data_IF_878316237492
#
_entry.id   IF_878316237492
#
_cell.length_a   1.000
_cell.length_b   1.000
_cell.length_c   1.000
_cell.angle_alpha   90.00
_cell.angle_beta   90.00
_cell.angle_gamma   90.00
#
_symmetry.space_group_name_H-M   'P 1'
#
loop_
_entity.id
_entity.type
_entity.pdbx_description
1 polymer ?
#
# COMPACT_ATOMS: atom_id res chain seq x y z
N UNK A 1 8.16 31.24 -7.02
CA UNK A 1 8.61 30.01 -6.66
C UNK A 1 7.88 29.79 -5.39
N UNK A 2 6.96 28.58 -6.33
CA UNK A 2 5.94 28.21 -5.31
C UNK A 2 6.10 26.18 -5.44
N UNK A 3 7.29 25.59 -5.64
CA UNK A 3 7.20 24.26 -5.29
C UNK A 3 6.21 23.94 -3.71
N UNK A 4 5.16 22.89 -4.26
CA UNK A 4 4.65 22.69 -2.89
C UNK A 4 5.30 21.38 -1.86
N UNK A 5 5.59 21.43 -0.42
CA UNK A 5 6.43 20.20 0.11
C UNK A 5 4.56 19.29 0.26
N UNK A 6 5.02 17.90 0.38
CA UNK A 6 3.95 16.91 0.62
C UNK A 6 2.68 17.70 1.05
N UNK A 7 2.98 17.96 2.58
CA UNK A 7 1.28 18.62 3.74
C UNK A 7 0.97 19.53 2.59
N UNK A 8 1.88 20.48 1.93
CA UNK A 8 0.85 21.63 1.14
C UNK A 8 0.29 21.04 -0.03
N UNK A 9 0.90 20.51 -0.92
CA UNK A 9 0.86 19.61 -2.10
C UNK A 9 -0.69 18.99 -1.89
N UNK A 10 -0.82 18.53 -0.94
CA UNK A 10 -2.19 17.58 -1.03
C UNK A 10 -3.10 18.87 -0.69
N UNK A 11 -3.19 20.04 0.09
CA UNK A 11 -4.24 21.04 -0.16
C UNK A 11 -4.04 21.61 -1.29
N UNK A 12 -2.97 21.72 -1.83
CA UNK A 12 -3.37 22.95 -3.54
C UNK A 12 -3.52 21.79 -4.66
N UNK A 13 -3.60 20.15 -4.44
CA UNK A 13 -4.39 19.47 -5.28
C UNK A 13 -6.06 18.80 -5.36
N UNK A 14 -6.43 19.01 -4.07
CA UNK A 14 -7.57 19.51 -3.18
C UNK A 14 -8.46 20.66 -3.50
N UNK A 15 -7.39 21.90 -3.72
CA UNK A 15 -8.33 23.12 -3.60
C UNK A 15 -7.14 24.05 -4.50
N UNK A 16 -7.10 24.14 -5.50
CA UNK A 16 -5.96 24.64 -6.40
C UNK A 16 -6.32 26.00 -6.39
N UNK A 17 -5.45 27.28 -6.05
CA UNK A 17 -5.64 28.07 -6.09
C UNK A 17 -6.04 28.64 -7.39
N UNK A 18 -7.02 29.91 -7.61
CA UNK A 18 -7.53 30.30 -8.86
C UNK A 18 -6.27 30.81 -9.12
N UNK A 19 -5.18 31.54 -8.78
CA UNK A 19 -3.83 32.28 -9.35
C UNK A 19 -3.09 30.75 -10.18
N UNK A 20 -3.27 29.36 -9.96
CA UNK A 20 -2.95 28.03 -10.95
C UNK A 20 -3.45 27.54 -11.66
N UNK A 21 -2.85 27.58 -12.65
CA UNK A 21 -3.73 27.52 -13.71
C UNK A 21 -3.07 25.96 -14.74
N UNK A 22 -2.01 25.44 -13.87
CA UNK A 22 -1.25 24.29 -14.13
C UNK A 22 -0.64 23.73 -12.84
N UNK A 23 -0.49 22.29 -13.05
CA UNK A 23 -0.25 21.10 -11.71
C UNK A 23 0.64 20.38 -12.32
N UNK A 24 2.12 19.96 -12.16
CA UNK A 24 2.60 19.39 -12.14
C UNK A 24 2.61 18.44 -11.33
N UNK A 25 2.58 17.21 -10.94
CA UNK A 25 2.04 16.42 -9.93
C UNK A 25 3.52 14.67 -10.22
N UNK A 26 4.36 15.07 -9.87
CA UNK A 26 5.52 13.36 -9.67
C UNK A 26 6.02 13.20 -8.70
N UNK A 27 6.65 12.08 -8.81
CA UNK A 27 6.89 11.11 -7.53
C UNK A 27 7.16 9.73 -8.15
N UNK A 28 7.66 8.88 -7.08
CA UNK A 28 8.09 7.79 -6.98
C UNK A 28 7.21 7.40 -6.66
N UNK A 29 6.33 7.61 -5.63
CA UNK A 29 4.68 6.98 -5.53
C UNK A 29 3.72 7.40 -6.31
N UNK A 30 3.40 6.21 -7.64
CA UNK A 30 2.83 6.31 -8.39
C UNK A 30 0.81 6.54 -7.76
N UNK A 31 0.45 5.56 -7.01
CA UNK A 31 -0.94 5.48 -6.36
C UNK A 31 -0.94 7.00 -5.44
N UNK A 32 0.25 8.11 -5.25
CA UNK A 32 -0.47 9.20 -4.51
C UNK A 32 -0.34 9.98 -5.66
N UNK A 33 0.75 10.07 -6.61
CA UNK A 33 0.44 10.90 -7.52
C UNK A 33 -0.71 11.07 -8.42
N UNK A 34 -1.30 10.02 -8.93
CA UNK A 34 -2.75 10.09 -8.73
C UNK A 34 -4.29 9.77 -8.34
N UNK A 35 -3.60 9.95 -7.27
CA UNK A 35 -4.70 10.35 -5.85
C UNK A 35 -4.80 11.93 -6.10
N UNK A 36 -3.74 12.24 -6.02
CA UNK A 36 -3.34 13.96 -5.83
C UNK A 36 -4.16 14.53 -7.03
N UNK A 37 -3.76 13.77 -8.48
CA UNK A 37 -3.98 14.03 -9.65
C UNK A 37 -5.42 14.57 -9.96
N UNK A 38 -6.29 12.90 -9.47
CA UNK A 38 -8.04 13.31 -9.36
C UNK A 38 -8.30 13.84 -8.48
N UNK A 39 -8.04 14.48 -7.20
CA UNK A 39 -8.35 15.43 -6.40
C UNK A 39 -8.23 16.84 -7.15
N UNK A 40 -7.33 17.19 -7.84
CA UNK A 40 -7.13 18.58 -8.67
C UNK A 40 -8.03 18.56 -9.69
N UNK A 41 -8.25 17.63 -10.70
CA UNK A 41 -9.21 17.07 -12.15
C UNK A 41 -10.73 17.61 -10.98
N UNK A 42 -10.78 16.83 -9.63
CA UNK A 42 -12.22 16.80 -9.15
C UNK A 42 -12.56 18.27 -9.07
N UNK A 43 -11.48 18.87 -8.47
CA UNK A 43 -11.64 20.40 -7.78
C UNK A 43 -12.57 21.32 -9.20
N UNK A 44 -12.15 20.89 -10.21
CA UNK A 44 -12.47 21.80 -11.50
C UNK A 44 -13.99 20.98 -12.09
N UNK A 45 -13.60 19.84 -12.35
CA UNK A 45 -14.95 19.13 -12.62
C UNK A 45 -15.60 18.08 -11.90
N UNK A 46 -16.33 18.14 -11.22
CA UNK A 46 -17.30 17.50 -10.45
C UNK A 46 -17.62 15.86 -11.04
N UNK A 47 -17.78 16.08 -12.23
CA UNK A 47 -17.78 14.50 -13.15
C UNK A 47 -17.10 14.57 -13.93
N UNK A 48 -16.60 13.09 -13.74
CA UNK A 48 -15.09 12.63 -14.07
C UNK A 48 -16.05 12.42 -15.77
N UNK A 49 -16.84 11.89 -16.00
CA UNK A 49 -17.42 11.26 -16.99
C UNK A 49 -17.75 12.58 -18.15
N UNK A 50 -17.89 13.69 -17.53
CA UNK A 50 -18.13 14.96 -18.35
C UNK A 50 -17.21 15.26 -19.58
N UNK A 51 -17.27 14.25 -21.05
CA UNK A 51 -16.56 14.96 -21.82
C UNK A 51 -16.34 16.02 -22.53
N UNK A 52 -17.21 17.19 -22.24
CA UNK A 52 -16.92 18.51 -22.69
C UNK A 52 -16.41 19.27 -21.90
N UNK A 53 -16.75 18.68 -20.32
CA UNK A 53 -15.37 19.72 -19.37
C UNK A 53 -14.48 18.73 -18.79
N UNK A 54 -13.70 17.65 -19.21
CA UNK A 54 -12.76 16.65 -19.10
C UNK A 54 -12.15 16.30 -20.30
N UNK A 55 -11.03 16.70 -20.37
CA UNK A 55 -10.30 15.41 -21.53
C UNK A 55 -9.27 14.72 -20.96
N UNK A 56 -8.91 14.19 -21.32
CA UNK A 56 -8.11 13.27 -20.80
C UNK A 56 -6.98 12.42 -22.08
N UNK A 57 -5.64 12.92 -21.39
CA UNK A 57 -4.75 12.65 -22.24
C UNK A 57 -3.66 11.39 -22.06
N UNK A 58 -2.79 11.02 -22.98
CA UNK A 58 -1.90 9.98 -22.19
C UNK A 58 -0.57 10.83 -23.24
N UNK A 59 0.61 9.69 -22.81
CA UNK A 59 1.44 10.46 -23.33
C UNK A 59 2.20 10.10 -24.64
N UNK A 60 1.36 9.20 -25.46
CA UNK A 60 1.17 8.52 -26.56
C UNK A 60 0.28 9.35 -27.52
N UNK A 61 -0.75 9.81 -27.13
CA UNK A 61 -1.41 11.17 -27.46
C UNK A 61 -0.69 12.02 -27.95
N UNK A 62 0.22 12.64 -27.32
CA UNK A 62 1.01 13.85 -27.00
C UNK A 62 2.04 13.59 -28.24
N UNK A 63 2.77 12.05 -28.47
CA UNK A 63 3.66 11.57 -29.20
C UNK A 63 3.41 11.83 -30.65
N UNK A 64 2.13 11.04 -30.47
CA UNK A 64 1.42 10.89 -32.33
C UNK A 64 0.88 12.46 -32.80
N UNK A 65 0.59 13.19 -31.86
CA UNK A 65 0.06 14.51 -32.14
C UNK A 65 0.03 15.50 -31.06
N UNK A 66 1.79 16.22 -31.24
CA UNK A 66 2.03 17.22 -30.45
C UNK A 66 1.30 18.55 -30.37
N UNK A 67 0.26 19.01 -31.03
CA UNK A 67 -0.39 20.24 -31.59
C UNK A 67 -1.88 19.79 -30.35
N UNK A 68 -2.12 18.07 -30.10
CA UNK A 68 -3.34 18.31 -29.23
C UNK A 68 -3.62 18.67 -27.80
N UNK A 69 -2.14 19.08 -27.12
CA UNK A 69 -2.45 20.30 -26.04
C UNK A 69 -2.77 20.82 -26.09
N UNK A 70 -2.51 21.74 -26.88
CA UNK A 70 -2.34 23.36 -27.04
C UNK A 70 -4.57 23.49 -27.66
N UNK A 71 -4.38 22.71 -28.60
CA UNK A 71 -5.76 22.60 -28.88
C UNK A 71 -6.79 22.76 -28.01
N UNK A 72 -6.57 21.34 -27.02
CA UNK A 72 -7.42 20.14 -26.22
C UNK A 72 -7.27 21.86 -24.50
N UNK A 73 -6.59 22.76 -24.71
CA UNK A 73 -6.36 23.82 -23.77
C UNK A 73 -7.20 24.79 -24.33
N UNK A 74 -7.06 24.79 -25.53
CA UNK A 74 -7.54 26.03 -26.01
C UNK A 74 -9.56 26.18 -25.84
N UNK A 75 -10.07 24.66 -25.80
CA UNK A 75 -11.18 24.36 -26.15
C UNK A 75 -11.81 25.18 -25.16
N UNK A 76 -13.31 25.37 -25.70
CA UNK A 76 -14.26 26.38 -24.91
C UNK A 76 -15.30 24.86 -24.37
N UNK A 77 -15.46 25.45 -22.54
CA UNK A 77 -16.22 24.47 -22.27
C UNK A 77 -17.50 24.63 -22.63
N UNK A 78 -18.45 23.95 -22.83
CA UNK A 78 -19.44 23.65 -22.95
C UNK A 78 -20.65 22.83 -22.38
N UNK A 79 -21.61 24.37 -21.99
CA UNK A 79 -22.09 24.66 -20.99
C UNK A 79 -22.14 25.34 -19.95
N UNK A 80 -20.82 25.70 -19.66
CA UNK A 80 -20.63 26.82 -18.96
C UNK A 80 -19.50 26.06 -17.52
N UNK A 81 -18.65 27.06 -16.80
CA UNK A 81 -17.97 26.20 -15.33
C UNK A 81 -16.47 25.79 -15.89
N UNK A 82 -15.73 25.37 -14.92
CA UNK A 82 -14.48 25.12 -15.47
C UNK A 82 -13.80 23.84 -16.11
N UNK A 83 -13.04 23.81 -17.40
CA UNK A 83 -12.91 22.13 -17.79
C UNK A 83 -11.76 22.31 -17.34
N UNK A 84 -11.23 20.97 -17.42
CA UNK A 84 -9.96 20.50 -17.19
C UNK A 84 -8.99 19.58 -18.00
N UNK A 85 -7.61 19.71 -18.27
CA UNK A 85 -7.05 18.80 -19.02
C UNK A 85 -6.44 18.33 -18.03
N UNK A 86 -6.18 17.00 -18.68
CA UNK A 86 -5.80 15.73 -17.45
C UNK A 86 -4.84 14.67 -18.36
N UNK A 87 -3.28 15.29 -18.46
CA UNK A 87 -2.21 14.28 -19.17
C UNK A 87 -1.72 13.32 -18.20
N UNK A 88 -1.64 11.99 -18.46
CA UNK A 88 -1.34 10.93 -17.52
C UNK A 88 -0.26 10.68 -18.44
N UNK A 89 0.89 9.86 -17.33
CA UNK A 89 1.92 8.96 -17.67
C UNK A 89 3.19 9.99 -18.10
N UNK A 90 3.00 11.21 -18.09
CA UNK A 90 4.05 12.19 -19.03
C UNK A 90 5.18 12.20 -18.42
N UNK A 91 6.15 12.21 -19.63
CA UNK A 91 7.73 11.84 -19.26
C UNK A 91 8.36 13.20 -20.27
N UNK A 92 10.11 13.06 -19.85
CA UNK A 92 10.65 14.17 -20.15
C UNK A 92 10.71 14.25 -21.50
N UNK A 93 10.48 12.72 -22.52
CA UNK A 93 10.08 12.83 -23.88
C UNK A 93 8.75 13.55 -24.34
N UNK A 94 8.31 14.05 -23.93
CA UNK A 94 7.32 15.11 -24.56
C UNK A 94 6.80 16.64 -23.23
N UNK A 95 7.89 17.23 -22.82
CA UNK A 95 7.97 17.87 -22.06
C UNK A 95 8.34 19.42 -22.77
N UNK A 96 8.84 19.22 -23.70
CA UNK A 96 8.75 20.20 -25.06
C UNK A 96 7.19 20.30 -25.49
N UNK A 97 6.21 19.85 -25.59
CA UNK A 97 5.03 19.69 -26.24
C UNK A 97 4.27 20.34 -25.04
N UNK A 98 4.71 20.09 -23.69
CA UNK A 98 3.96 20.43 -22.88
C UNK A 98 4.30 22.29 -22.49
N UNK A 99 5.38 22.51 -22.52
CA UNK A 99 5.85 23.48 -22.20
C UNK A 99 5.18 24.81 -23.97
N UNK A 100 5.18 24.04 -24.58
CA UNK A 100 4.54 24.80 -25.86
C UNK A 100 2.95 24.91 -25.33
N UNK A 101 3.14 24.06 -24.96
CA UNK A 101 1.40 23.93 -24.40
C UNK A 101 0.64 24.89 -23.64
N UNK A 102 1.81 25.40 -22.59
CA UNK A 102 1.73 26.19 -22.05
C UNK A 102 2.00 27.56 -21.89
N UNK A 103 2.28 28.30 -23.28
CA UNK A 103 2.22 29.01 -23.81
C UNK A 103 1.05 29.82 -24.48
N UNK A 104 0.20 28.70 -24.47
CA UNK A 104 -1.33 29.13 -25.22
C UNK A 104 -2.02 29.68 -23.87
N UNK A 105 -3.11 30.62 -24.11
CA UNK A 105 -3.70 31.28 -23.07
C UNK A 105 -5.82 30.53 -22.92
N UNK A 106 -5.17 29.46 -22.02
CA UNK A 106 -6.04 28.63 -22.00
C UNK A 106 -7.56 28.94 -20.79
N UNK A 107 -7.60 30.25 -21.06
CA UNK A 107 -8.67 30.86 -19.66
C UNK A 107 -8.80 30.07 -18.75
N UNK A 108 -10.09 29.85 -18.36
CA UNK A 108 -10.35 29.18 -17.14
C UNK A 108 -9.54 27.47 -16.78
N UNK A 109 -9.39 26.82 -18.02
CA UNK A 109 -9.25 25.70 -17.90
C UNK A 109 -7.98 24.90 -16.83
N UNK A 110 -7.93 24.19 -16.24
CA UNK A 110 -7.09 23.63 -15.24
C UNK A 110 -5.87 22.77 -16.07
N UNK A 111 -5.12 22.68 -16.15
CA UNK A 111 -4.43 21.69 -16.61
C UNK A 111 -3.81 21.30 -15.95
N UNK A 112 -3.80 19.36 -15.64
CA UNK A 112 -2.96 18.41 -14.67
C UNK A 112 -1.99 17.56 -15.18
N UNK A 113 -1.05 17.01 -14.56
CA UNK A 113 -0.24 16.87 -15.58
C UNK A 113 0.48 15.63 -14.17
N UNK A 114 0.56 14.24 -14.71
CA UNK A 114 1.37 13.02 -14.08
C UNK A 114 2.31 12.87 -14.27
N UNK A 115 3.29 12.28 -13.62
CA UNK A 115 4.39 12.29 -13.98
C UNK A 115 5.48 11.10 -13.18
N UNK A 116 6.14 10.12 -13.54
CA UNK A 116 6.91 9.40 -12.74
C UNK A 116 7.58 10.32 -11.92
N UNK A 117 8.95 9.88 -11.59
CA UNK A 117 9.93 10.82 -10.68
C UNK A 117 10.48 11.78 -11.66
N UNK A 118 10.74 13.15 -11.35
CA UNK A 118 11.72 13.78 -11.80
C UNK A 118 12.85 14.85 -11.16
N UNK A 119 14.00 14.44 -11.56
CA UNK A 119 15.19 14.90 -11.36
C UNK A 119 15.20 16.48 -11.58
N UNK A 120 15.57 17.02 -10.19
CA UNK A 120 15.98 18.97 -10.35
C UNK A 120 15.99 19.43 -11.81
N UNK A 121 17.14 18.11 -12.39
CA UNK A 121 17.40 18.84 -13.61
C UNK A 121 16.18 18.87 -15.12
N UNK A 122 15.53 18.09 -14.39
CA UNK A 122 14.19 18.21 -15.97
C UNK A 122 14.12 19.75 -15.86
N UNK A 123 13.67 20.20 -17.32
CA UNK A 123 13.19 21.36 -17.93
C UNK A 123 11.94 21.74 -17.36
N UNK A 124 11.06 20.61 -17.40
CA UNK A 124 9.63 20.51 -17.09
C UNK A 124 9.12 21.15 -15.43
N UNK A 125 10.22 20.19 -14.55
CA UNK A 125 10.27 20.74 -13.66
C UNK A 125 10.34 21.93 -12.95
N UNK A 126 11.58 22.53 -13.58
CA UNK A 126 11.92 23.98 -13.61
C UNK A 126 11.36 24.95 -13.36
N UNK A 127 10.39 24.88 -14.33
CA UNK A 127 9.20 26.00 -15.60
C UNK A 127 8.26 26.37 -14.42
N UNK A 128 7.63 24.50 -13.82
CA UNK A 128 6.71 25.14 -12.55
C UNK A 128 6.88 25.06 -11.20
N UNK A 129 8.40 25.18 -10.96
CA UNK A 129 8.74 26.04 -9.80
C UNK A 129 9.06 27.18 -9.84
N UNK A 130 9.50 27.54 -11.07
CA UNK A 130 9.86 28.89 -11.38
C UNK A 130 8.42 30.14 -11.76
N UNK A 131 7.65 29.57 -12.28
CA UNK A 131 6.11 30.80 -12.39
C UNK A 131 5.41 31.05 -11.61
N UNK A 132 4.50 31.65 -11.44
CA UNK A 132 4.02 32.19 -10.21
C UNK A 132 2.51 31.53 -10.11
N UNK A 133 2.05 30.95 -11.40
CA UNK A 133 0.63 30.57 -12.33
C UNK A 133 0.82 28.88 -12.02
N UNK A 134 2.26 28.55 -12.50
CA UNK A 134 2.28 27.30 -12.31
C UNK A 134 2.54 26.39 -10.79
N UNK A 135 2.38 24.97 -10.74
CA UNK A 135 2.30 24.71 -9.34
C UNK A 135 3.57 23.52 -9.49
N UNK A 136 4.14 23.17 -8.68
CA UNK A 136 4.71 21.82 -8.74
C UNK A 136 4.57 20.79 -7.38
N UNK A 137 4.27 19.60 -7.88
CA UNK A 137 3.86 19.10 -6.32
C UNK A 137 4.57 17.66 -6.44
N UNK A 138 5.31 17.93 -5.29
CA UNK A 138 6.12 15.92 -5.17
C UNK A 138 5.59 15.27 -4.53
N UNK A 139 5.38 13.62 -4.62
CA UNK A 139 5.02 12.49 -4.08
C UNK A 139 6.31 11.78 -4.07
N UNK A 140 6.42 11.84 -2.60
CA UNK A 140 7.46 11.02 -2.26
C UNK A 140 7.23 9.89 -1.76
N UNK A 141 8.13 8.53 -1.45
CA UNK A 141 7.56 7.43 -0.90
C UNK A 141 6.57 7.82 0.67
N UNK A 142 5.88 6.64 0.61
CA UNK A 142 5.72 6.87 2.45
C UNK A 142 6.46 6.27 3.62
N UNK A 143 6.65 6.96 4.23
CA UNK A 143 7.36 6.11 5.50
C UNK A 143 6.13 5.86 6.41
N UNK A 144 6.52 4.87 7.31
CA UNK A 144 6.10 4.24 8.53
C UNK A 144 4.52 5.02 8.99
N UNK A 145 5.15 6.16 9.33
CA UNK A 145 3.87 7.44 9.96
C UNK A 145 2.89 8.19 8.85
N UNK A 146 3.94 8.15 7.63
CA UNK A 146 2.82 9.05 6.29
C UNK A 146 1.62 7.60 5.92
N UNK A 147 2.27 6.39 6.17
CA UNK A 147 1.09 5.85 5.97
C UNK A 147 0.07 5.09 6.91
N UNK A 148 0.59 5.64 8.40
CA UNK A 148 -0.35 5.75 9.50
C UNK A 148 -1.49 6.66 9.10
N UNK A 149 -0.70 8.29 8.82
CA UNK A 149 -1.95 8.80 9.11
C UNK A 149 -2.71 8.70 7.50
N UNK A 150 -2.23 8.21 6.40
CA UNK A 150 -3.01 8.27 5.59
C UNK A 150 -4.13 7.00 5.83
N UNK A 151 -4.01 5.76 6.76
CA UNK A 151 -4.87 4.73 6.84
C UNK A 151 -6.19 5.50 7.93
N UNK A 152 -5.06 6.23 8.98
CA UNK A 152 -6.43 7.08 9.61
C UNK A 152 -7.01 7.93 8.86
N UNK A 153 -6.91 8.56 8.07
CA UNK A 153 -7.91 9.91 7.07
C UNK A 153 -8.98 9.08 6.45
N UNK A 154 -8.24 7.90 5.54
CA UNK A 154 -9.09 7.30 5.31
C UNK A 154 -10.13 6.60 5.83
N UNK A 155 -10.21 5.70 6.91
CA UNK A 155 -10.87 5.44 7.59
C UNK A 155 -11.93 6.34 8.84
N UNK A 156 -10.98 7.38 8.68
CA UNK A 156 -12.02 8.15 9.13
C UNK A 156 -13.20 8.99 8.20
N UNK A 157 -12.87 9.05 7.18
CA UNK A 157 -13.62 9.25 6.01
C UNK A 157 -14.53 8.52 5.30
N UNK A 158 -14.51 6.94 5.86
CA UNK A 158 -15.61 6.05 5.96
C UNK A 158 -16.07 6.01 7.58
N UNK A 159 -15.87 6.47 8.46
CA UNK A 159 -16.77 6.88 9.32
C UNK A 159 -16.06 5.20 10.56
N UNK A 160 -15.27 5.33 9.99
CA UNK A 160 -14.77 3.63 10.33
C UNK A 160 -13.97 4.01 11.71
N UNK A 161 -13.85 2.92 12.52
CA UNK A 161 -12.69 2.80 13.64
C UNK A 161 -11.82 1.62 13.41
N UNK A 162 -10.38 1.59 13.78
CA UNK A 162 -9.66 0.29 14.22
C UNK A 162 -8.79 0.14 15.20
N UNK A 163 -9.43 -1.28 16.32
CA UNK A 163 -8.49 -1.37 16.81
C UNK A 163 -6.93 -1.16 16.93
N UNK A 164 -6.62 -0.31 18.10
CA UNK A 164 -4.95 -0.36 18.26
C UNK A 164 -3.95 -1.49 17.77
N UNK A 165 -4.17 -2.91 17.99
CA UNK A 165 -3.10 -3.99 17.47
C UNK A 165 -4.01 -4.65 16.27
N UNK A 166 -5.48 -4.08 15.77
CA UNK A 166 -5.26 -4.31 14.45
C UNK A 166 -4.79 -3.57 13.48
N UNK A 167 -4.75 -2.11 14.03
CA UNK A 167 -3.54 -1.39 13.16
C UNK A 167 -2.33 -1.85 13.20
N UNK A 168 -1.50 -1.71 13.96
CA UNK A 168 -0.31 -2.38 14.08
C UNK A 168 -0.15 -3.30 13.13
N UNK A 169 -0.85 -4.20 13.56
CA UNK A 169 -0.92 -5.86 12.67
C UNK A 169 -0.82 -5.61 10.64
N UNK A 170 -1.44 -5.13 10.82
CA UNK A 170 -2.28 -4.13 9.40
C UNK A 170 -1.10 -3.19 8.75
N UNK A 171 -0.41 -2.20 9.20
CA UNK A 171 1.02 -1.31 9.02
C UNK A 171 1.65 -2.37 8.32
N UNK A 172 1.92 -3.76 9.30
CA UNK A 172 3.25 -4.40 9.00
C UNK A 172 3.25 -5.15 7.76
N UNK A 173 2.12 -5.39 7.09
CA UNK A 173 1.54 -6.04 6.22
C UNK A 173 1.14 -5.44 4.69
N UNK A 174 0.69 -4.11 4.82
CA UNK A 174 0.10 -3.15 4.10
C UNK A 174 1.62 -3.09 2.95
N UNK A 175 1.38 -3.10 1.72
CA UNK A 175 2.31 -2.65 0.69
C UNK A 175 2.93 -1.17 0.76
N UNK A 176 4.23 -0.63 0.03
CA UNK A 176 4.20 0.76 0.30
C UNK A 176 3.44 1.52 -1.26
N UNK A 177 2.38 0.70 -1.75
CA UNK A 177 1.87 1.28 -2.59
C UNK A 177 0.54 1.93 -2.53
N UNK A 178 0.22 2.98 -2.45
CA UNK A 178 -1.19 3.54 -1.91
C UNK A 178 -2.34 3.34 -2.51
N UNK A 179 -2.35 2.71 -4.12
CA UNK A 179 -2.98 2.59 -4.53
C UNK A 179 -3.67 0.80 -4.43
N UNK A 180 -2.62 0.02 -3.88
CA UNK A 180 -2.79 -1.30 -3.18
C UNK A 180 -3.56 -1.19 -1.59
N UNK A 181 -2.71 -0.59 -1.21
CA UNK A 181 -2.94 0.15 0.42
C UNK A 181 -4.89 0.46 0.87
N UNK A 182 -4.85 1.52 -0.58
CA UNK A 182 -6.44 2.00 -0.62
C UNK A 182 -7.54 0.44 -1.02
N UNK A 183 -6.78 -0.33 -1.55
CA UNK A 183 -7.98 -1.69 -1.90
C UNK A 183 -8.33 -2.40 -1.13
N UNK A 184 -7.14 -2.28 -0.43
CA UNK A 184 -7.31 -2.98 0.74
C UNK A 184 -7.79 -2.62 1.61
N UNK A 185 -7.84 -1.60 2.07
CA UNK A 185 -8.57 -0.61 3.17
C UNK A 185 -10.17 -0.72 2.63
N UNK A 186 -10.33 -0.78 0.98
CA UNK A 186 -12.22 -0.47 0.64
C UNK A 186 -12.73 -1.74 0.87
N UNK A 187 -11.76 -2.72 0.52
CA UNK A 187 -12.23 -4.38 0.97
C UNK A 187 -12.48 -4.45 2.55
N UNK A 188 -11.63 -4.09 3.23
CA UNK A 188 -12.02 -4.31 4.97
C UNK A 188 -12.79 -3.60 5.17
N UNK A 189 -13.40 -2.19 4.94
CA UNK A 189 -14.46 -1.94 5.43
C UNK A 189 -16.10 -2.47 4.66
N UNK A 190 -15.58 -2.96 3.31
CA UNK A 190 -16.61 -3.87 2.57
C UNK A 190 -17.44 -5.12 3.77
N UNK A 191 -15.91 -5.55 3.99
CA UNK A 191 -16.03 -6.66 5.25
C UNK A 191 -16.98 -6.78 6.34
N UNK A 192 -16.34 -5.44 7.47
CA UNK A 192 -16.54 -5.35 8.51
C UNK A 192 -18.00 -4.83 8.11
N UNK A 193 -18.45 -3.99 7.23
CA UNK A 193 -19.86 -3.33 6.92
C UNK A 193 -20.95 -4.60 6.94
N UNK A 194 -20.64 -5.33 5.97
CA UNK A 194 -20.82 -6.87 6.05
C UNK A 194 -21.36 -7.84 7.10
N UNK A 195 -20.19 -7.72 7.71
CA UNK A 195 -20.34 -8.44 8.74
C UNK A 195 -21.40 -8.37 10.00
N UNK A 196 -21.18 -6.93 10.12
CA UNK A 196 -22.02 -5.96 11.36
C UNK A 196 -23.82 -5.64 10.53
N UNK A 197 -24.24 -5.92 11.79
CA UNK A 197 -25.77 -5.64 11.92
C UNK A 197 -26.21 -4.51 11.97
N UNK A 198 -25.40 -3.51 11.58
CA UNK A 198 -25.63 -2.16 11.84
C UNK A 198 -26.77 -1.17 11.33
N UNK A 199 -27.09 -0.49 12.37
CA UNK A 199 -27.84 0.72 11.75
C UNK A 199 -27.19 1.49 10.59
N UNK A 200 -27.79 2.43 9.75
CA UNK A 200 -27.17 3.02 8.93
C UNK A 200 -26.80 4.29 8.73
N UNK A 201 -26.09 4.46 10.08
CA UNK A 201 -24.88 5.44 10.78
C UNK A 201 -24.23 5.10 11.92
N UNK A 202 -24.21 3.79 12.17
CA UNK A 202 -23.36 3.18 13.08
C UNK A 202 -21.57 3.39 12.69
N UNK A 203 -20.53 3.99 13.70
CA UNK A 203 -19.65 3.88 13.36
C UNK A 203 -18.80 2.40 13.37
N UNK A 204 -18.44 1.85 12.34
CA UNK A 204 -17.89 0.83 11.86
C UNK A 204 -16.67 0.85 12.76
N UNK A 205 -16.81 -0.29 14.00
CA UNK A 205 -15.07 -0.73 14.76
C UNK A 205 -14.73 -1.75 13.63
N UNK A 206 -13.57 -1.69 13.27
CA UNK A 206 -12.45 -3.06 12.98
C UNK A 206 -11.84 -3.62 13.73
N UNK A 207 -12.17 -4.56 13.92
CA UNK A 207 -11.26 -5.70 14.63
C UNK A 207 -9.96 -6.09 14.29
N UNK A 208 -9.72 -7.05 15.16
CA UNK A 208 -8.19 -7.44 14.86
C UNK A 208 -8.68 -9.29 13.58
N UNK A 209 -9.79 -9.55 14.14
CA UNK A 209 -10.28 -10.80 13.65
C UNK A 209 -10.71 -10.44 12.10
N UNK A 210 -11.33 -9.29 11.95
CA UNK A 210 -11.77 -8.96 10.27
C UNK A 210 -10.38 -8.29 9.78
N UNK A 211 -9.34 -7.93 10.18
CA UNK A 211 -8.73 -7.57 9.47
C UNK A 211 -7.38 -9.06 9.14
N UNK A 212 -7.46 -9.65 10.26
CA UNK A 212 -6.98 -11.10 9.22
C UNK A 212 -7.84 -12.19 8.57
N UNK A 213 -9.06 -11.93 9.00
CA UNK A 213 -10.08 -12.35 7.52
C UNK A 213 -9.95 -11.79 6.48
N UNK A 214 -9.93 -10.47 6.24
CA UNK A 214 -9.39 -9.57 4.67
C UNK A 214 -8.40 -9.71 4.13
N UNK A 215 -6.92 -10.21 4.87
CA UNK A 215 -5.47 -9.80 4.28
C UNK A 215 -5.65 -10.85 3.51
N UNK A 216 -5.25 -10.52 2.36
CA UNK A 216 -4.25 -10.71 1.10
C UNK A 216 -3.18 -11.42 1.39
N UNK A 217 -2.49 -12.02 2.29
CA UNK A 217 -1.71 -13.08 2.83
C UNK A 217 -2.40 -14.17 3.34
N UNK A 218 -3.24 -14.62 3.04
CA UNK A 218 -4.49 -15.66 3.49
C UNK A 218 -3.34 -16.70 3.50
N UNK A 219 -2.49 -17.21 2.69
CA UNK A 219 -1.71 -18.35 2.03
C UNK A 219 -0.40 -18.25 3.27
N UNK A 220 0.36 -16.82 4.08
CA UNK A 220 1.47 -16.91 4.76
C UNK A 220 0.85 -16.89 6.22
N UNK A 221 -0.32 -16.47 6.30
CA UNK A 221 -1.28 -16.64 7.90
C UNK A 221 -1.63 -17.65 7.57
N UNK A 222 -2.15 -19.11 6.75
CA UNK A 222 -2.25 -20.29 6.64
C UNK A 222 -0.94 -20.73 7.70
N UNK A 223 -0.14 -20.63 6.69
CA UNK A 223 1.67 -21.50 6.93
C UNK A 223 2.37 -20.44 8.64
N UNK A 224 1.66 -19.42 8.81
CA UNK A 224 1.80 -19.26 10.28
C UNK A 224 1.29 -20.00 11.36
N UNK A 225 -0.17 -20.07 10.84
CA UNK A 225 -1.13 -20.56 11.71
C UNK A 225 -0.50 -22.30 11.65
N UNK A 226 -0.18 -23.28 10.59
CA UNK A 226 0.12 -24.27 10.97
C UNK A 226 1.80 -23.89 11.56
N UNK A 227 2.17 -23.13 11.23
CA UNK A 227 3.41 -23.51 12.41
C UNK A 227 3.06 -23.46 13.85
N UNK A 228 2.38 -22.53 13.97
CA UNK A 228 1.36 -22.64 15.70
C UNK A 228 1.23 -23.86 16.01
N UNK A 229 0.79 -24.37 15.08
CA UNK A 229 -0.08 -25.68 15.40
C UNK A 229 1.08 -26.94 15.95
N UNK A 230 2.00 -26.87 14.82
CA UNK A 230 3.08 -27.89 14.91
C UNK A 230 3.80 -27.92 16.56
N UNK A 231 4.00 -26.13 16.63
CA UNK A 231 4.26 -25.71 17.23
C UNK A 231 3.70 -26.14 18.92
N UNK A 232 2.73 -26.04 19.01
CA UNK A 232 1.81 -26.74 20.07
C UNK A 232 1.34 -27.78 20.29
N UNK A 233 1.52 -28.75 19.03
CA UNK A 233 1.29 -29.73 19.14
C UNK A 233 -0.30 -30.13 18.58
N UNK A 234 -1.10 -29.25 18.19
CA UNK A 234 -2.48 -30.13 17.93
C UNK A 234 -2.67 -29.92 16.48
N UNK A 235 -2.52 -31.71 16.66
CA UNK A 235 -2.75 -32.54 15.72
C UNK A 235 -4.22 -32.21 14.48
N UNK A 236 -5.05 -31.28 14.48
CA UNK A 236 -6.28 -31.12 14.34
C UNK A 236 -6.29 -29.89 13.56
N UNK A 237 -5.20 -28.78 14.19
CA UNK A 237 -5.05 -27.93 13.27
C UNK A 237 -3.76 -28.07 12.26
N UNK A 238 -3.27 -28.68 12.59
CA UNK A 238 -1.80 -29.33 11.49
C UNK A 238 -2.75 -29.68 10.47
N UNK A 239 -3.24 -30.63 10.72
CA UNK A 239 -3.81 -31.40 9.07
C UNK A 239 -5.00 -30.13 8.52
N UNK A 240 -6.21 -29.65 8.93
CA UNK A 240 -6.65 -28.22 8.51
C UNK A 240 -5.67 -27.43 8.08
N UNK A 241 -4.92 -26.71 8.48
CA UNK A 241 -3.67 -25.71 8.21
C UNK A 241 -3.16 -26.11 7.06
N UNK A 242 -2.48 -27.09 6.99
CA UNK A 242 -1.60 -28.06 5.84
C UNK A 242 -2.46 -28.23 4.98
N UNK A 243 -3.76 -28.53 4.65
CA UNK A 243 -4.40 -28.91 3.58
C UNK A 243 -5.46 -27.42 2.99
N UNK A 244 -5.40 -26.71 3.83
CA UNK A 244 -6.19 -25.41 3.34
C UNK A 244 -4.32 -24.61 2.78
N UNK A 245 -3.33 -24.67 3.09
CA UNK A 245 -2.36 -24.01 2.23
C UNK A 245 -2.26 -24.72 1.15
N UNK A 246 -2.57 -26.31 1.07
CA UNK A 246 -2.46 -26.59 -0.31
C UNK A 246 -3.34 -26.33 -1.13
N UNK A 247 -4.81 -26.18 -0.96
CA UNK A 247 -5.62 -25.43 -1.54
C UNK A 247 -5.64 -24.07 -1.63
N UNK A 248 -4.66 -23.78 -1.29
CA UNK A 248 -3.99 -22.44 -1.79
C UNK A 248 -2.96 -21.84 -2.42
N UNK A 249 -2.33 -23.23 -3.34
CA UNK A 249 -1.31 -23.72 -4.14
C UNK A 249 0.22 -23.53 -3.51
N UNK A 250 0.03 -22.93 -2.19
CA UNK A 250 1.39 -23.57 -1.53
C UNK A 250 2.06 -24.45 -1.78
N UNK A 251 3.12 -24.21 -2.24
CA UNK A 251 4.08 -25.50 -2.50
C UNK A 251 4.90 -26.31 -1.00
N UNK A 252 4.93 -27.52 -1.14
CA UNK A 252 4.88 -27.97 0.46
C UNK A 252 6.58 -27.72 0.93
N UNK A 253 7.02 -27.42 0.29
CA UNK A 253 8.59 -26.84 0.65
C UNK A 253 8.28 -25.35 1.39
N UNK A 254 7.37 -24.57 0.91
CA UNK A 254 6.75 -23.53 1.75
C UNK A 254 6.66 -23.62 2.76
N UNK A 255 5.62 -24.66 3.35
CA UNK A 255 5.00 -24.95 4.47
C UNK A 255 6.16 -25.90 5.37
N UNK A 256 7.06 -26.20 4.82
CA UNK A 256 8.39 -26.82 6.27
C UNK A 256 9.11 -25.57 6.27
N UNK A 257 9.39 -25.35 5.38
CA UNK A 257 10.47 -23.32 5.91
C UNK A 257 9.46 -22.53 6.80
N UNK A 258 8.52 -22.60 6.54
CA UNK A 258 7.77 -22.03 7.73
C UNK A 258 7.65 -22.39 9.25
N UNK A 259 7.68 -24.02 9.39
CA UNK A 259 7.70 -24.48 10.65
C UNK A 259 9.31 -24.32 10.83
N UNK A 260 10.21 -24.98 10.09
CA UNK A 260 11.60 -24.75 10.42
C UNK A 260 11.64 -23.18 10.51
N UNK A 261 11.36 -21.83 10.62
CA UNK A 261 11.77 -20.81 11.03
C UNK A 261 10.87 -20.46 12.55
N UNK A 262 9.90 -21.17 12.71
CA UNK A 262 9.62 -20.99 13.67
C UNK A 262 10.40 -22.23 15.11
N UNK A 263 11.02 -23.20 14.73
CA UNK A 263 11.39 -24.08 15.51
C UNK A 263 12.79 -23.39 15.43
N UNK A 264 13.87 -22.72 14.63
CA UNK A 264 14.82 -21.66 14.80
C UNK A 264 14.32 -20.63 15.66
N UNK A 265 13.72 -20.16 16.15
CA UNK A 265 13.16 -19.16 16.34
C UNK A 265 12.82 -19.67 18.06
N UNK A 266 12.53 -21.02 18.36
CA UNK A 266 12.47 -21.48 19.71
C UNK A 266 13.45 -21.97 19.88
N UNK A 267 14.32 -22.53 18.60
CA UNK A 267 15.85 -22.85 19.40
C UNK A 267 16.69 -21.77 19.88
N UNK A 268 16.74 -20.52 19.11
CA UNK A 268 17.57 -19.34 19.35
C UNK A 268 16.78 -18.66 21.19
N UNK A 269 15.74 -18.30 21.16
CA UNK A 269 14.76 -18.49 22.37
C UNK A 269 15.02 -19.04 23.48
N UNK A 270 15.14 -20.62 23.75
CA UNK A 270 15.34 -21.81 24.61
C UNK A 270 16.77 -21.81 24.76
N UNK A 271 17.43 -21.77 23.74
CA UNK A 271 19.05 -21.67 23.89
C UNK A 271 19.41 -20.53 24.59
N UNK A 272 19.15 -19.16 23.86
CA UNK A 272 19.89 -18.27 25.03
C UNK A 272 19.16 -17.87 26.43
N UNK A 273 17.68 -18.59 26.94
CA UNK A 273 17.11 -18.86 27.97
C UNK A 273 18.20 -19.44 28.89
N UNK A 274 19.01 -20.81 28.38
CA UNK A 274 20.24 -21.42 29.16
C UNK A 274 21.28 -20.85 30.01
N UNK A 275 21.60 -19.66 28.53
CA UNK A 275 23.13 -18.88 29.41
C UNK A 275 22.36 -17.44 30.40
N UNK A 276 20.89 -17.77 30.87
CA UNK A 276 20.38 -16.46 31.42
C UNK A 276 19.48 -15.65 30.83
N UNK A 277 18.74 -15.17 31.42
CA UNK A 277 17.73 -13.84 30.59
C UNK A 277 16.33 -14.58 30.68
N UNK A 278 15.41 -13.25 30.85
CA UNK A 278 13.86 -13.24 31.07
C UNK A 278 13.53 -13.86 29.14
N UNK A 279 12.71 -15.31 29.38
CA UNK A 279 12.22 -15.64 27.88
C UNK A 279 10.88 -14.55 27.48
N UNK A 280 10.43 -13.52 27.91
CA UNK A 280 9.76 -12.78 27.72
C UNK A 280 10.75 -11.67 26.86
N UNK A 281 11.80 -11.35 27.81
CA UNK A 281 13.10 -9.81 26.76
C UNK A 281 13.43 -10.61 25.53
N UNK A 282 13.46 -11.92 25.39
CA UNK A 282 14.36 -12.59 24.73
C UNK A 282 13.12 -12.72 23.13
N UNK A 283 12.08 -13.02 23.58
CA UNK A 283 11.09 -12.96 22.69
C UNK A 283 10.77 -11.56 22.19
N UNK A 284 10.88 -10.50 23.02
CA UNK A 284 10.81 -9.08 22.49
C UNK A 284 12.05 -8.56 21.46
N UNK A 285 13.19 -9.27 21.74
CA UNK A 285 14.48 -9.59 20.72
C UNK A 285 14.54 -10.16 19.28
N UNK A 286 13.40 -10.95 19.32
CA UNK A 286 13.30 -11.34 17.91
C UNK A 286 13.46 -10.62 16.73
N UNK A 287 13.90 -11.07 15.87
CA UNK A 287 13.66 -10.23 14.54
C UNK A 287 13.85 -11.54 13.21
N UNK A 288 12.69 -11.40 12.52
CA UNK A 288 11.22 -10.32 12.61
C UNK A 288 10.91 -10.53 14.47
N UNK A 289 9.81 -9.68 14.95
CA UNK A 289 9.07 -9.64 15.71
C UNK A 289 7.71 -10.84 15.98
N UNK A 290 7.66 -11.15 16.55
CA UNK A 290 6.28 -12.06 17.18
C UNK A 290 5.54 -10.98 17.58
N UNK A 291 4.19 -11.43 16.39
CA UNK A 291 2.98 -9.96 16.63
C UNK A 291 2.68 -10.89 18.42
N UNK A 292 2.47 -9.30 19.39
CA UNK A 292 1.90 -9.79 20.40
C UNK A 292 0.88 -10.46 21.18
N UNK A 293 -0.23 -10.52 20.36
CA UNK A 293 -1.31 -11.43 20.52
C UNK A 293 -0.63 -12.85 20.79
N UNK A 294 0.45 -13.43 19.80
CA UNK A 294 0.78 -14.76 19.84
C UNK A 294 2.35 -15.00 20.77
N UNK A 295 2.79 -13.69 21.30
CA UNK A 295 3.71 -13.89 22.13
C UNK A 295 3.16 -14.75 23.34
N UNK A 296 2.39 -14.91 23.83
CA UNK A 296 2.11 -16.49 25.36
C UNK A 296 1.82 -17.24 24.43
N UNK A 297 1.16 -17.54 23.40
CA UNK A 297 1.34 -18.92 22.78
C UNK A 297 2.76 -19.24 22.25
N UNK A 298 3.60 -19.00 21.54
CA UNK A 298 5.30 -18.75 21.64
C UNK A 298 5.69 -18.90 23.06
N UNK A 299 5.44 -18.32 24.16
CA UNK A 299 5.92 -18.24 25.31
C UNK A 299 5.66 -19.99 25.83
N UNK A 300 4.47 -20.50 25.79
CA UNK A 300 4.08 -21.61 25.93
C UNK A 300 4.40 -22.98 25.00
N UNK A 301 5.02 -22.20 23.94
CA UNK A 301 5.87 -23.70 22.89
C UNK A 301 7.34 -23.64 24.04
N UNK A 302 7.84 -22.74 24.18
CA UNK A 302 9.12 -22.38 24.85
C UNK A 302 8.95 -23.56 26.08
N UNK A 303 7.83 -23.88 26.52
CA UNK A 303 7.99 -24.72 27.73
C UNK A 303 7.86 -26.21 27.36
N UNK A 304 6.82 -26.45 26.52
CA UNK A 304 6.99 -27.72 25.65
C UNK A 304 8.37 -28.29 24.86
N UNK A 305 8.93 -27.58 24.21
CA UNK A 305 10.03 -27.76 23.80
C UNK A 305 11.36 -27.63 24.33
N UNK A 306 11.91 -28.91 24.97
CA UNK A 306 13.56 -29.00 25.41
C UNK A 306 14.28 -28.93 24.71
N UNK A 307 15.23 -27.96 24.27
CA UNK A 307 16.59 -28.09 23.31
C UNK A 307 16.90 -29.11 22.50
N UNK A 308 17.55 -30.45 23.11
CA UNK A 308 17.32 -31.73 22.83
C UNK A 308 16.41 -31.68 21.31
N UNK A 309 15.13 -31.49 21.91
CA UNK A 309 13.79 -32.09 21.08
C UNK A 309 13.54 -31.10 19.67
N UNK A 310 13.53 -30.02 20.08
CA UNK A 310 14.29 -28.80 19.61
C UNK A 310 15.14 -29.03 17.97
N UNK A 311 15.95 -29.57 18.51
CA UNK A 311 17.09 -30.02 17.64
C UNK A 311 16.89 -31.16 16.74
N UNK A 312 16.12 -32.28 17.18
CA UNK A 312 15.43 -32.87 16.68
C UNK A 312 14.74 -33.07 15.81
N UNK A 313 13.77 -31.92 15.96
CA UNK A 313 12.97 -31.70 14.89
C UNK A 313 12.67 -30.88 14.18
N UNK A 314 14.36 -29.82 14.01
CA UNK A 314 14.80 -29.18 13.29
C UNK A 314 15.79 -29.97 12.18
N UNK A 315 16.23 -31.13 12.60
CA UNK A 315 16.80 -32.32 11.84
C UNK A 315 15.59 -32.74 10.85
N UNK A 316 14.68 -33.40 11.45
CA UNK A 316 13.57 -33.99 10.54
C UNK A 316 13.10 -33.03 9.83
N UNK A 317 12.61 -31.71 10.19
CA UNK A 317 12.16 -30.75 8.73
C UNK A 317 13.14 -30.18 7.82
N UNK A 318 14.73 -30.30 8.22
CA UNK A 318 16.21 -30.38 7.00
C UNK A 318 15.74 -31.25 6.52
N UNK A 319 15.52 -32.65 6.76
CA UNK A 319 15.15 -34.12 5.92
C UNK A 319 14.40 -33.58 5.01
N UNK A 320 13.05 -33.32 5.60
CA UNK A 320 12.10 -33.33 4.41
C UNK A 320 12.59 -31.93 3.22
N UNK A 321 13.13 -30.62 3.82
CA UNK A 321 13.22 -29.93 3.07
C UNK A 321 14.25 -30.10 2.05
N UNK A 322 15.20 -31.58 2.34
CA UNK A 322 16.22 -31.95 0.67
C UNK A 322 15.24 -32.98 0.38
N UNK A 323 14.33 -33.70 0.53
CA UNK A 323 13.47 -34.28 0.00
C UNK A 323 12.64 -33.58 -1.01
N UNK A 324 11.93 -32.38 -0.57
CA UNK A 324 11.28 -31.69 -1.52
C UNK A 324 11.74 -30.84 -2.75
N UNK A 325 13.26 -30.74 -2.79
CA UNK A 325 14.05 -30.43 -3.13
C UNK A 325 14.86 -31.91 -4.48
N UNK A 326 14.84 -32.91 -4.58
CA UNK A 326 15.29 -34.24 -4.70
C UNK A 326 14.10 -34.31 -5.57
N UNK A 327 13.81 -34.54 -7.08
CA UNK A 327 13.35 -35.24 -8.07
C UNK A 327 13.07 -36.83 -7.68
N UNK A 328 11.08 -36.73 -7.53
CA UNK A 328 11.14 -37.65 -7.25
C UNK A 328 10.30 -38.19 -5.91
N UNK A 329 10.17 -37.25 -5.64
CA UNK A 329 9.01 -37.17 -4.26
C UNK A 329 7.82 -36.16 -4.21
N UNK A 330 6.72 -37.00 -4.23
CA UNK A 330 5.65 -36.10 -3.64
C UNK A 330 5.95 -34.70 -3.73
#
# INVERSE_FOLDING_TARGET
MVAFKAARGERVCAEPPDTIRALLIYGANSGLVRERAKAAVKFAVQDLSDAFRLCQLDARDITNDPARIGDELAALSFGGGRRAVWLKDAGDNIADSILAGLEIDFGDTLFVIECANLSPRSALRKVFEKEPDLAAVPCYEDDDNSLREYVSDFLSAENATIDRDALVWLLSRLSTDRMQVRSELEKLILYATASADLEPQAVTNITFEMVTACSADAGQLSLDKLADAVASGDLADIDRFLQLAFEQGIQPIGAIRCVNRRFAQLHFVVGLAQDGGSIEQLIAGLRPPIFFKYRRAFQRQTMLWPMLRIAQALDILNEAEIACKTTGMP
#
